data_IF_220668553273
#
_entry.id   IF_220668553273
#
_cell.length_a   1.000
_cell.length_b   1.000
_cell.length_c   1.000
_cell.angle_alpha   90.00
_cell.angle_beta   90.00
_cell.angle_gamma   90.00
#
_symmetry.space_group_name_H-M   'P 1'
#
loop_
_entity.id
_entity.type
_entity.pdbx_description
1 polymer ?
#
# COMPACT_ATOMS: atom_id res chain seq x y z
N UNK A 1 9.97 -10.56 -20.59
CA UNK A 1 8.82 -10.16 -20.87
C UNK A 1 8.25 -9.38 -19.55
N UNK A 2 7.99 -7.76 -19.59
CA UNK A 2 7.94 -7.52 -18.96
C UNK A 2 5.89 -7.44 -18.41
N UNK A 3 5.33 -7.72 -17.90
CA UNK A 3 4.01 -8.35 -17.24
C UNK A 3 3.46 -7.25 -16.95
N UNK A 4 2.70 -6.77 -17.69
CA UNK A 4 2.02 -5.24 -17.49
C UNK A 4 1.32 -5.42 -15.72
N UNK A 5 2.10 -4.97 -14.93
CA UNK A 5 1.98 -4.63 -13.58
C UNK A 5 0.74 -4.87 -13.13
N UNK A 6 0.28 -5.96 -12.88
CA UNK A 6 -1.29 -5.84 -11.65
C UNK A 6 -1.27 -5.23 -10.75
N UNK A 7 -1.27 -4.03 -10.40
CA UNK A 7 -1.51 -3.61 -8.73
C UNK A 7 -2.26 -3.85 -7.57
N UNK A 8 -1.80 -4.44 -6.55
CA UNK A 8 -2.48 -4.78 -5.29
C UNK A 8 -2.89 -3.86 -4.43
N UNK A 9 -3.96 -3.79 -4.04
CA UNK A 9 -4.65 -3.06 -2.82
C UNK A 9 -4.34 -3.93 -1.32
N UNK A 10 -3.42 -3.11 -0.66
CA UNK A 10 -3.15 -3.86 0.99
C UNK A 10 -3.38 -2.96 2.23
N UNK A 11 -3.51 -3.96 2.73
CA UNK A 11 -3.55 -3.67 4.61
C UNK A 11 -1.99 -3.62 5.38
N UNK A 12 -1.66 -2.20 5.64
CA UNK A 12 -0.13 -2.02 6.64
C UNK A 12 -0.79 -2.02 8.00
N UNK A 13 -0.35 -2.48 8.96
CA UNK A 13 -0.35 -2.89 10.53
C UNK A 13 1.02 -1.95 10.81
N UNK A 14 0.67 -1.13 12.02
CA UNK A 14 1.51 -0.38 12.89
C UNK A 14 2.48 -1.28 13.38
N UNK A 15 3.81 -1.44 13.54
CA UNK A 15 4.48 -2.55 14.91
C UNK A 15 4.57 -1.61 15.84
N UNK A 16 4.42 -0.55 16.32
CA UNK A 16 4.24 0.26 17.76
C UNK A 16 3.07 -0.53 18.55
N UNK A 17 2.25 -1.69 18.19
CA UNK A 17 1.55 -2.12 19.24
C UNK A 17 -0.23 -1.01 19.53
N UNK A 18 -0.08 -0.17 18.53
CA UNK A 18 -1.42 1.01 18.18
C UNK A 18 -2.14 0.29 17.49
N UNK A 19 -2.02 -1.05 16.42
CA UNK A 19 -3.22 -1.31 15.63
C UNK A 19 -3.42 -0.22 14.40
N UNK A 20 -2.83 0.64 14.14
CA UNK A 20 -3.01 1.83 13.52
C UNK A 20 -2.70 1.15 12.25
N UNK A 21 -3.80 1.58 10.90
CA UNK A 21 -3.81 0.86 9.90
C UNK A 21 -3.65 1.64 8.57
N UNK A 22 -3.31 1.27 7.71
CA UNK A 22 -2.95 2.35 6.52
C UNK A 22 -3.23 1.14 5.02
N UNK A 23 -4.10 1.97 3.82
CA UNK A 23 -4.23 1.04 2.64
C UNK A 23 -3.02 2.02 1.93
N UNK A 24 -2.50 0.74 1.48
CA UNK A 24 -1.37 1.43 -0.04
C UNK A 24 -1.86 0.51 -1.40
N UNK A 25 -1.01 0.59 -1.84
CA UNK A 25 -0.91 0.19 -3.66
C UNK A 25 0.36 -0.23 -4.17
N UNK A 26 0.51 -1.33 -4.31
CA UNK A 26 1.98 -2.10 -4.76
C UNK A 26 1.76 -2.62 -5.89
N UNK A 27 2.84 -3.24 -6.39
CA UNK A 27 3.51 -4.03 -7.46
C UNK A 27 2.69 -4.95 -7.27
N UNK A 28 2.43 -6.39 -8.01
CA UNK A 28 2.17 -7.57 -7.23
C UNK A 28 3.20 -7.97 -7.38
N UNK A 29 4.44 -7.68 -8.09
CA UNK A 29 5.51 -8.78 -8.52
C UNK A 29 6.80 -8.69 -6.43
N UNK A 30 6.14 -7.84 -5.73
CA UNK A 30 7.02 -7.47 -5.21
C UNK A 30 7.02 -7.48 -4.13
N UNK A 31 5.90 -9.05 -3.56
CA UNK A 31 5.64 -9.14 -2.15
C UNK A 31 5.41 -8.71 -1.19
N UNK A 32 4.80 -8.83 0.18
CA UNK A 32 4.64 -7.94 0.97
C UNK A 32 5.40 -7.41 1.56
N UNK A 33 5.20 -6.13 1.64
CA UNK A 33 6.25 -4.86 2.35
C UNK A 33 6.19 -4.73 3.83
N UNK A 34 7.21 -3.83 3.64
CA UNK A 34 7.56 -3.10 5.21
C UNK A 34 7.76 -1.74 4.87
N UNK A 35 7.51 -0.36 5.93
CA UNK A 35 7.36 1.04 5.14
C UNK A 35 7.59 1.49 6.90
N UNK A 36 8.57 2.35 6.84
CA UNK A 36 8.53 3.46 7.68
C UNK A 36 7.30 4.53 8.05
N UNK A 37 6.31 4.85 8.50
CA UNK A 37 5.13 5.95 8.31
C UNK A 37 5.04 6.58 9.29
N UNK A 38 4.18 7.69 9.62
CA UNK A 38 3.86 8.26 10.63
C UNK A 38 3.02 7.73 11.52
N UNK A 39 2.99 7.10 12.64
CA UNK A 39 1.56 6.54 13.72
C UNK A 39 1.04 8.01 14.29
N UNK A 40 -0.04 8.22 13.94
CA UNK A 40 -0.83 9.12 14.87
C UNK A 40 -0.93 8.99 16.29
N UNK A 41 -1.26 7.81 16.49
CA UNK A 41 -1.48 7.47 18.02
C UNK A 41 0.24 7.27 19.18
N UNK A 42 1.08 7.42 18.08
CA UNK A 42 2.42 7.56 18.56
C UNK A 42 3.40 9.00 18.74
N UNK A 43 2.86 9.28 17.45
CA UNK A 43 3.07 10.86 17.24
C UNK A 43 4.38 10.58 16.59
N UNK A 44 5.00 9.44 16.07
CA UNK A 44 6.41 9.02 15.42
C UNK A 44 6.22 8.67 14.48
N UNK A 45 7.16 8.48 13.71
CA UNK A 45 7.45 7.62 12.28
C UNK A 45 7.93 6.10 12.95
N UNK A 46 7.21 5.28 12.65
CA UNK A 46 7.29 3.59 12.97
C UNK A 46 7.32 3.33 11.96
N UNK A 47 7.83 1.80 12.20
CA UNK A 47 7.52 0.63 10.97
C UNK A 47 6.40 -0.19 10.87
N UNK A 48 5.89 -0.30 9.93
CA UNK A 48 4.43 -0.69 9.24
C UNK A 48 4.88 -1.82 8.22
N UNK A 49 4.04 -2.79 8.68
CA UNK A 49 3.94 -4.17 7.91
C UNK A 49 2.90 -4.44 7.21
N UNK A 50 2.85 -5.07 5.89
CA UNK A 50 1.70 -5.47 5.51
C UNK A 50 1.42 -6.64 6.08
N UNK A 51 -0.04 -6.58 6.37
CA UNK A 51 -0.70 -7.85 6.99
C UNK A 51 -1.95 -8.54 5.92
N UNK A 52 -2.22 -7.64 5.23
CA UNK A 52 -3.23 -8.54 3.87
C UNK A 52 -3.47 -8.02 3.09
N UNK A 53 -3.90 -8.61 1.97
CA UNK A 53 -4.16 -7.83 0.89
C UNK A 53 -5.78 -8.02 0.45
N UNK A 54 -6.12 -6.62 0.10
CA UNK A 54 -7.13 -6.53 0.15
C UNK A 54 -8.07 -6.44 -1.24
N UNK A 55 -7.03 -6.55 -2.66
CA UNK A 55 -7.98 -6.84 -3.95
C UNK A 55 -6.99 -6.60 -4.58
N UNK A 56 -7.10 -7.25 -5.78
CA UNK A 56 -6.21 -7.02 -6.86
C UNK A 56 -6.85 -6.41 -7.46
N UNK A 57 -5.97 -5.09 -7.99
CA UNK A 57 -6.66 -3.81 -9.17
C UNK A 57 -6.62 -4.39 -10.47
N UNK A 58 -7.45 -4.30 -11.30
CA UNK A 58 -7.50 -4.43 -12.95
C UNK A 58 -7.07 -3.21 -13.54
N UNK A 59 -6.36 -3.01 -14.20
CA UNK A 59 -5.19 -2.24 -15.00
C UNK A 59 -6.99 -1.22 -15.67
N UNK A 60 -7.13 0.30 -15.32
CA UNK A 60 -7.41 0.89 -15.82
C UNK A 60 -6.91 1.41 -16.74
N UNK A 61 -7.47 1.68 -18.08
CA UNK A 61 -6.36 2.95 -18.84
C UNK A 61 -6.42 3.72 -18.52
N UNK A 62 -5.63 4.84 -18.47
CA UNK A 62 -4.93 6.06 -17.69
C UNK A 62 -6.37 7.10 -18.24
N UNK A 63 -7.09 7.06 -17.37
CA UNK A 63 -7.68 8.42 -17.37
C UNK A 63 -7.02 9.56 -18.23
N UNK A 64 -6.95 9.90 -19.13
CA UNK A 64 -6.32 11.50 -19.32
C UNK A 64 -6.79 12.30 -18.17
N UNK A 65 -6.07 12.68 -17.08
CA UNK A 65 -6.17 14.10 -16.31
C UNK A 65 -6.77 15.02 -17.32
N UNK A 66 -8.08 16.42 -17.41
CA UNK A 66 -7.72 17.00 -17.91
C UNK A 66 -7.51 18.19 -17.08
N UNK A 67 -6.47 18.76 -17.75
CA UNK A 67 -5.60 19.73 -17.34
C UNK A 67 -6.84 21.25 -17.56
N UNK A 68 -6.96 21.49 -17.00
CA UNK A 68 -8.48 23.26 -16.53
C UNK A 68 -7.44 23.71 -17.44
#
# INVERSE_FOLDING_TARGET
MATKGRNVLVLFESLAGTKHKYVRIRPKIDGPGEAVMFDPLVQEKVLYREIKKLKTMKDKKPSKSKSK
#
